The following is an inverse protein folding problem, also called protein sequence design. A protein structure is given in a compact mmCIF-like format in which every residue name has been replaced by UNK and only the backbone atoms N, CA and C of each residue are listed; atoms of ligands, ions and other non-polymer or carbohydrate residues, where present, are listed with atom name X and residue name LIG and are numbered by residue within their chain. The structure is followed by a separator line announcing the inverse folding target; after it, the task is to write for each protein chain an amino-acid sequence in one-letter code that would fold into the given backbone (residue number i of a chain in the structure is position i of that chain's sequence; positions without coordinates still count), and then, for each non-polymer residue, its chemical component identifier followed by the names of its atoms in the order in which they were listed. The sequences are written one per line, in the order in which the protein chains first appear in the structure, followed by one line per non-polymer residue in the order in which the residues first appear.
data_IF_278414257987
#
_entry.id   IF_278414257987
#
_cell.length_a   1.000
_cell.length_b   1.000
_cell.length_c   1.000
_cell.angle_alpha   90.00
_cell.angle_beta   90.00
_cell.angle_gamma   90.00
#
_symmetry.space_group_name_H-M   'P 1'
#
loop_
_entity.id
_entity.type
_entity.pdbx_description
1 polymer ?
#
# COMPACT_ATOMS: atom_id res chain seq x y z
N UNK A 1 20.76 18.13 27.30
CA UNK A 1 20.56 16.51 27.60
C UNK A 1 19.41 16.14 27.37
N UNK A 2 18.47 17.27 27.26
CA UNK A 2 17.10 17.08 27.36
C UNK A 2 16.41 16.05 25.74
N UNK A 3 16.95 16.77 24.34
CA UNK A 3 16.71 16.06 23.30
C UNK A 3 17.14 14.72 23.06
N UNK A 4 17.84 13.84 23.16
CA UNK A 4 18.26 12.66 23.53
C UNK A 4 17.21 12.01 24.07
N UNK A 5 16.67 11.96 25.20
CA UNK A 5 15.65 11.57 25.58
C UNK A 5 14.42 11.44 25.17
N UNK A 6 13.74 12.60 24.49
CA UNK A 6 12.54 12.78 23.68
C UNK A 6 12.32 12.00 22.64
N UNK A 7 13.90 12.09 21.57
CA UNK A 7 13.98 11.13 20.90
C UNK A 7 13.74 9.68 20.96
N UNK A 8 14.24 9.30 22.04
CA UNK A 8 14.15 8.13 22.96
C UNK A 8 12.69 7.67 22.59
N UNK A 9 12.14 8.59 24.09
CA UNK A 9 10.15 8.44 23.51
C UNK A 9 9.52 8.00 22.53
N UNK A 10 10.28 8.71 21.64
CA UNK A 10 9.37 8.88 20.11
C UNK A 10 9.70 7.84 18.97
N UNK A 11 11.09 7.25 19.25
CA UNK A 11 11.35 5.41 18.89
C UNK A 11 10.55 4.46 19.48
N UNK A 12 10.42 4.26 21.04
CA UNK A 12 9.91 3.38 21.50
C UNK A 12 7.94 3.33 21.98
N UNK A 13 7.82 4.26 21.01
CA UNK A 13 6.04 4.58 20.86
C UNK A 13 5.90 5.60 22.57
N UNK A 14 5.02 7.08 22.38
CA UNK A 14 5.12 7.79 23.45
C UNK A 14 3.96 7.09 24.28
N UNK A 15 4.31 6.69 25.53
CA UNK A 15 3.11 6.32 26.54
C UNK A 15 2.46 8.23 27.41
N UNK A 16 1.68 8.31 27.72
CA UNK A 16 0.83 9.24 28.09
C UNK A 16 1.60 9.06 29.80
N UNK A 17 2.46 10.46 30.34
CA UNK A 17 2.80 11.05 31.57
C UNK A 17 2.14 10.15 32.58
N UNK A 18 2.41 9.28 33.83
CA UNK A 18 2.04 8.95 34.94
C UNK A 18 2.44 9.40 36.27
N UNK A 19 1.33 9.97 37.04
CA UNK A 19 2.23 9.83 38.05
C UNK A 19 1.52 9.11 39.35
N UNK A 20 2.05 9.12 40.13
CA UNK A 20 0.76 7.94 41.72
C UNK A 20 0.81 8.37 42.24
N UNK A 21 -0.93 8.54 42.93
CA UNK A 21 -1.46 8.93 43.59
C UNK A 21 -1.25 8.77 44.78
N UNK A 22 -1.95 9.53 46.28
CA UNK A 22 -1.24 9.44 48.13
C UNK A 22 -1.73 7.77 48.20
N UNK A 23 -2.67 6.94 47.33
CA UNK A 23 -2.45 5.31 47.59
C UNK A 23 -1.76 5.06 47.38
N UNK A 24 -0.78 5.61 46.49
CA UNK A 24 0.83 4.77 45.17
C UNK A 24 -0.17 4.05 43.93
N UNK A 25 -1.50 4.44 43.25
CA UNK A 25 -1.56 4.25 41.78
C UNK A 25 -1.62 5.03 41.06
N UNK A 26 -1.35 4.40 39.39
CA UNK A 26 -0.44 4.93 38.63
C UNK A 26 -1.95 5.45 37.95
N UNK A 27 -1.90 7.28 37.88
CA UNK A 27 -3.01 7.70 37.39
C UNK A 27 -2.13 8.57 36.47
N UNK A 28 -2.90 8.82 35.40
CA UNK A 28 -2.41 9.88 34.05
C UNK A 28 -2.18 11.39 34.58
N UNK A 29 -1.26 11.66 34.44
CA UNK A 29 -0.42 13.28 35.35
C UNK A 29 -1.30 14.52 34.18
N UNK A 30 -1.98 15.01 35.01
CA UNK A 30 -2.16 16.11 34.45
C UNK A 30 -1.04 17.29 33.30
N UNK A 31 -1.38 17.88 32.40
CA UNK A 31 -0.63 18.70 31.42
C UNK A 31 -0.46 19.54 32.10
N UNK A 32 -0.89 20.42 33.33
CA UNK A 32 -0.78 21.62 33.77
C UNK A 32 0.70 21.09 34.91
N UNK A 33 0.83 19.39 34.66
CA UNK A 33 2.28 19.30 35.61
C UNK A 33 3.36 19.18 34.76
N UNK A 34 2.95 18.63 33.47
CA UNK A 34 3.88 18.31 33.05
C UNK A 34 5.08 19.06 32.60
N UNK A 35 6.42 18.50 32.59
CA UNK A 35 7.83 19.09 32.69
C UNK A 35 7.85 19.40 31.15
N UNK A 36 8.83 20.66 30.59
CA UNK A 36 9.10 20.37 29.58
C UNK A 36 9.73 19.92 28.43
N UNK A 37 10.15 18.38 29.19
CA UNK A 37 10.69 17.64 28.40
C UNK A 37 9.50 16.56 28.15
N UNK A 38 8.78 16.17 28.74
CA UNK A 38 7.41 15.72 28.46
C UNK A 38 6.19 16.56 27.39
N UNK A 39 5.84 17.94 27.98
CA UNK A 39 5.61 18.87 26.75
C UNK A 39 6.26 18.88 24.97
N UNK A 40 7.29 18.88 25.12
CA UNK A 40 8.29 19.09 23.66
C UNK A 40 8.45 17.42 23.09
N UNK A 41 7.92 16.58 24.11
CA UNK A 41 7.99 15.06 23.62
C UNK A 41 6.89 15.06 22.80
N UNK A 42 5.58 15.31 23.55
CA UNK A 42 4.21 14.99 23.04
C UNK A 42 3.84 15.80 21.94
N UNK A 43 4.48 17.25 21.86
CA UNK A 43 4.34 18.15 20.54
C UNK A 43 5.34 17.28 19.41
N UNK A 44 6.46 16.59 19.51
CA UNK A 44 7.26 16.06 18.69
C UNK A 44 6.05 14.59 18.11
N UNK A 45 5.56 14.20 19.27
CA UNK A 45 4.73 12.97 18.81
C UNK A 45 3.68 13.31 17.62
N UNK A 46 2.73 14.08 18.36
CA UNK A 46 1.81 14.89 17.52
C UNK A 46 2.56 15.33 15.89
N UNK A 47 3.43 15.82 15.83
CA UNK A 47 3.57 16.34 14.31
C UNK A 47 3.97 14.46 13.82
N UNK A 48 4.59 14.10 14.16
CA UNK A 48 4.83 12.69 14.07
C UNK A 48 3.75 11.69 13.36
N UNK A 49 2.58 11.70 14.48
CA UNK A 49 1.58 10.92 14.24
C UNK A 49 0.67 11.53 12.84
N UNK A 50 0.78 13.00 12.57
CA UNK A 50 0.41 13.70 11.59
C UNK A 50 0.42 13.27 10.58
N UNK A 51 1.97 13.35 10.50
CA UNK A 51 3.15 13.45 9.22
C UNK A 51 2.46 11.76 8.61
N UNK A 52 3.01 10.86 9.87
CA UNK A 52 2.35 9.35 8.83
C UNK A 52 1.34 9.16 9.23
N UNK A 53 0.33 10.02 9.44
CA UNK A 53 -0.72 9.56 9.36
C UNK A 53 -1.95 10.10 7.91
N UNK A 54 -1.11 10.96 8.32
CA UNK A 54 -1.05 11.66 6.64
C UNK A 54 -0.95 11.23 5.59
N UNK A 55 0.22 10.53 5.54
CA UNK A 55 1.18 9.80 4.40
C UNK A 55 1.09 8.22 4.50
N UNK A 56 0.01 7.67 5.16
CA UNK A 56 -0.63 6.42 5.54
C UNK A 56 -2.14 6.82 4.94
N UNK A 57 -2.91 7.40 5.24
CA UNK A 57 -4.21 8.02 4.23
C UNK A 57 -3.84 8.06 2.56
N UNK A 58 -2.74 9.00 2.50
CA UNK A 58 -2.47 9.14 1.34
C UNK A 58 -2.18 7.69 0.46
N UNK A 59 -1.12 6.85 1.39
CA UNK A 59 -0.74 5.70 0.60
C UNK A 59 -2.04 4.96 -0.01
N UNK A 60 -3.06 4.65 1.13
CA UNK A 60 -4.82 3.82 1.22
C UNK A 60 -5.10 4.33 0.54
N UNK A 61 -5.61 5.75 0.14
CA UNK A 61 -6.30 6.40 -1.31
C UNK A 61 -6.10 5.78 -2.26
N UNK A 62 -4.21 5.90 -2.63
CA UNK A 62 -3.84 5.35 -3.69
C UNK A 62 -3.69 4.29 -3.79
N UNK A 63 -3.54 3.35 -3.15
CA UNK A 63 -3.57 1.73 -3.42
C UNK A 63 -5.31 1.31 -3.83
N UNK A 64 -6.25 2.20 -3.16
CA UNK A 64 -7.51 1.99 -3.51
C UNK A 64 -7.81 2.32 -5.19
N UNK A 65 -6.82 3.38 -5.62
CA UNK A 65 -7.43 4.12 -6.73
C UNK A 65 -6.50 3.09 -7.81
N UNK A 66 -5.35 2.22 -7.37
CA UNK A 66 -4.76 1.71 -8.47
C UNK A 66 -5.31 0.24 -8.46
N UNK A 67 -5.82 -0.25 -7.75
CA UNK A 67 -6.87 -1.35 -7.41
C UNK A 67 -8.14 -1.34 -8.27
N UNK A 68 -8.82 0.29 -8.32
CA UNK A 68 -9.69 0.22 -8.85
C UNK A 68 -9.69 0.16 -10.59
N UNK A 69 -8.38 1.16 -11.06
CA UNK A 69 -8.01 1.12 -12.47
C UNK A 69 -7.40 -0.54 -12.40
N UNK A 70 -6.83 -1.06 -11.86
CA UNK A 70 -6.29 -2.39 -11.88
C UNK A 70 -7.67 -3.11 -12.32
N UNK A 71 -8.88 -3.41 -11.81
CA UNK A 71 -10.47 -3.98 -11.97
C UNK A 71 -11.10 -3.65 -13.18
N UNK A 72 -11.30 -2.24 -13.74
CA UNK A 72 -11.35 -1.57 -14.70
C UNK A 72 -10.46 -1.95 -15.99
N UNK A 73 -9.21 -2.06 -15.92
CA UNK A 73 -8.33 -2.65 -17.07
C UNK A 73 -9.70 -3.74 -17.89
N UNK A 74 -9.51 -2.59 -19.30
CA UNK A 74 -9.99 -3.64 -20.35
C UNK A 74 -9.27 -2.96 -21.55
N UNK A 75 -9.33 -3.54 -22.53
CA UNK A 75 -8.60 -3.17 -23.93
C UNK A 75 -9.75 -2.30 -24.78
N UNK A 76 -9.14 -0.85 -25.32
CA UNK A 76 -9.84 -0.58 -25.91
C UNK A 76 -10.01 -1.27 -27.42
N UNK A 77 -11.25 -0.76 -28.17
CA UNK A 77 -11.47 -1.49 -29.58
C UNK A 77 -9.67 -1.31 -30.89
N UNK A 78 -9.38 0.26 -30.64
CA UNK A 78 -8.38 1.03 -31.40
C UNK A 78 -6.65 0.32 -30.72
N UNK A 79 -7.32 -0.06 -29.41
CA UNK A 79 -5.41 -0.24 -28.44
C UNK A 79 -5.06 -1.43 -28.79
N UNK A 80 -3.44 -0.95 -29.25
CA UNK A 80 -2.41 -2.34 -29.44
C UNK A 80 -2.21 -2.94 -28.24
N UNK A 81 -1.85 -4.28 -28.30
CA UNK A 81 -1.26 -5.11 -27.52
C UNK A 81 -0.44 -4.53 -26.42
N UNK A 82 0.93 -3.80 -27.05
CA UNK A 82 1.72 -3.74 -26.70
C UNK A 82 1.36 -2.21 -25.84
N UNK A 83 0.56 -1.40 -26.02
CA UNK A 83 0.01 -0.27 -24.91
C UNK A 83 -0.52 -0.85 -23.88
N UNK A 84 -1.32 -1.91 -24.50
CA UNK A 84 -2.18 -2.49 -22.92
C UNK A 84 -1.53 -3.03 -22.19
N UNK A 85 -0.09 -3.95 -22.47
CA UNK A 85 0.93 -4.37 -21.65
C UNK A 85 1.95 -3.35 -20.87
N UNK A 86 2.02 -2.10 -21.44
CA UNK A 86 2.64 -1.05 -21.11
C UNK A 86 2.06 -0.70 -19.51
N UNK A 87 0.19 -0.72 -20.16
CA UNK A 87 -0.85 -0.21 -18.61
C UNK A 87 -0.64 -1.07 -18.04
N UNK A 88 -0.92 -2.62 -18.03
CA UNK A 88 -0.54 -3.48 -17.26
C UNK A 88 0.71 -3.37 -16.43
N UNK A 89 1.86 -2.99 -16.64
CA UNK A 89 2.60 -3.55 -15.83
C UNK A 89 3.31 -1.79 -15.23
N UNK A 90 2.95 -0.74 -15.66
CA UNK A 90 2.39 0.04 -14.96
C UNK A 90 1.95 0.32 -13.65
N UNK A 91 0.63 -0.37 -13.81
CA UNK A 91 -0.44 -0.19 -12.25
C UNK A 91 0.34 -1.06 -11.57
N UNK A 92 0.77 -2.26 -12.01
CA UNK A 92 1.47 -3.77 -11.26
C UNK A 92 2.82 -2.70 -10.71
N UNK A 93 3.46 -2.48 -10.66
CA UNK A 93 4.98 -1.34 -10.79
C UNK A 93 4.62 -0.63 -9.67
N UNK A 94 3.78 0.37 -10.13
CA UNK A 94 2.41 1.39 -8.79
C UNK A 94 2.55 1.24 -7.79
N UNK A 95 1.47 -0.38 -7.49
CA UNK A 95 1.05 -0.79 -6.79
C UNK A 95 2.50 -1.71 -5.37
N UNK A 96 3.35 -2.41 -6.57
CA UNK A 96 4.55 -2.82 -6.24
C UNK A 96 5.82 -1.41 -5.41
N UNK A 97 5.47 -0.55 -5.59
CA UNK A 97 6.13 1.16 -5.19
C UNK A 97 5.72 0.91 -3.71
N UNK A 98 4.14 0.66 -3.63
CA UNK A 98 3.47 1.43 -2.83
C UNK A 98 3.49 0.10 -1.48
N UNK A 99 4.45 -1.28 -2.06
CA UNK A 99 4.13 -2.66 -0.95
C UNK A 99 3.14 -3.44 -1.38
N UNK A 100 2.61 -3.66 -2.25
CA UNK A 100 1.53 -4.19 -2.73
C UNK A 100 1.34 -5.41 -4.17
N UNK A 101 2.60 -6.17 -3.84
CA UNK A 101 3.00 -7.16 -5.13
C UNK A 101 1.86 -8.14 -5.47
N UNK A 102 1.27 -7.73 -6.71
CA UNK A 102 0.56 -8.27 -7.58
C UNK A 102 1.52 -9.44 -8.15
N UNK A 103 0.66 -11.00 -7.93
CA UNK A 103 1.35 -12.00 -8.92
C UNK A 103 1.34 -12.27 -10.09
N UNK A 104 2.03 -12.85 -11.17
CA UNK A 104 2.28 -13.36 -12.58
C UNK A 104 0.58 -14.03 -12.22
N UNK A 105 0.33 -14.69 -11.58
CA UNK A 105 -1.12 -15.19 -11.76
C UNK A 105 -2.28 -14.71 -11.87
N UNK A 106 -2.49 -13.39 -10.71
CA UNK A 106 -3.34 -12.79 -11.06
C UNK A 106 -3.54 -11.64 -12.30
N UNK A 107 -2.14 -11.18 -12.68
CA UNK A 107 -2.43 -10.20 -13.89
C UNK A 107 -2.36 -11.17 -14.89
N UNK A 108 -1.96 -12.16 -15.46
CA UNK A 108 -2.12 -13.20 -16.73
C UNK A 108 -3.82 -12.93 -16.30
N UNK A 109 -4.54 -13.81 -15.34
CA UNK A 109 -5.75 -13.78 -15.34
C UNK A 109 -6.64 -12.48 -15.54
N UNK A 110 -6.17 -11.46 -15.28
CA UNK A 110 -6.74 -10.17 -15.45
C UNK A 110 -7.07 -9.72 -17.24
N UNK A 111 -5.04 -9.95 -17.56
CA UNK A 111 -4.93 -10.01 -19.03
C UNK A 111 -5.95 -10.59 -19.80
N UNK A 112 -6.09 -11.27 -19.51
CA UNK A 112 -7.45 -12.49 -20.46
C UNK A 112 -8.89 -12.35 -20.26
N UNK A 113 -9.02 -11.46 -19.33
CA UNK A 113 -10.51 -11.23 -18.88
C UNK A 113 -10.63 -10.02 -19.37
N UNK A 114 -9.41 -9.26 -19.83
CA UNK A 114 -10.01 -7.75 -20.49
C UNK A 114 -9.54 -7.78 -22.01
N UNK A 115 -9.37 -9.02 -22.41
CA UNK A 115 -9.40 -8.62 -24.20
C UNK A 115 -10.32 -9.06 -24.62
N UNK A 116 -10.76 -8.29 -26.15
CA UNK A 116 -12.14 -8.49 -26.42
C UNK A 116 -12.01 -9.45 -27.39
N UNK A 117 -13.61 -9.57 -27.08
CA UNK A 117 -13.72 -10.88 -28.07
C UNK A 117 -13.33 -11.46 -29.15
N UNK A 118 -12.70 -11.00 -29.75
CA UNK A 118 -11.92 -11.34 -31.34
C UNK A 118 -10.63 -12.52 -30.91
N UNK A 119 -10.52 -12.10 -29.16
CA UNK A 119 -9.22 -13.39 -29.33
C UNK A 119 -9.83 -14.32 -28.29
N UNK A 120 -10.97 -14.23 -28.11
CA UNK A 120 -12.42 -15.66 -27.53
C UNK A 120 -11.22 -17.12 -27.87
N UNK A 121 -10.92 -17.42 -29.46
CA UNK A 121 -10.22 -18.76 -29.22
C UNK A 121 -9.05 -19.14 -29.35
N UNK A 122 -8.35 -17.37 -29.24
CA UNK A 122 -6.92 -17.80 -28.93
C UNK A 122 -6.85 -17.86 -27.21
N UNK A 123 -7.28 -16.84 -26.18
CA UNK A 123 -7.79 -17.14 -24.82
C UNK A 123 -8.00 -18.58 -24.82
N UNK A 124 -9.12 -19.25 -25.30
CA UNK A 124 -9.29 -20.78 -24.98
C UNK A 124 -8.41 -21.62 -25.01
N UNK A 125 -7.76 -21.14 -26.28
CA UNK A 125 -6.69 -21.97 -26.77
C UNK A 125 -5.37 -21.94 -25.48
N UNK A 126 -4.69 -20.72 -24.68
CA UNK A 126 -4.01 -20.60 -23.85
C UNK A 126 -4.56 -20.87 -22.59
N UNK A 127 -5.91 -21.15 -22.06
CA UNK A 127 -5.95 -22.10 -21.01
C UNK A 127 -5.68 -23.47 -20.95
N UNK A 128 -6.31 -23.81 -22.25
CA UNK A 128 -6.42 -25.30 -22.18
C UNK A 128 -4.66 -25.96 -22.21
N UNK A 129 -3.38 -25.20 -23.07
CA UNK A 129 -2.73 -25.55 -23.03
C UNK A 129 -1.44 -24.76 -21.83
N UNK A 130 -1.98 -24.34 -21.13
CA UNK A 130 -1.13 -23.45 -20.06
C UNK A 130 -2.51 -24.17 -19.17
N UNK A 131 -0.86 -24.19 -17.51
CA UNK A 131 -0.76 -23.91 -16.19
C UNK A 131 -0.80 -22.40 -15.92
N UNK A 132 -2.45 -21.06 -15.88
CA UNK A 132 -2.41 -20.40 -15.61
C UNK A 132 -1.44 -19.66 -14.26
N UNK A 133 -1.66 -20.73 -13.25
CA UNK A 133 -1.34 -20.70 -12.16
C UNK A 133 0.37 -20.68 -12.01
N UNK A 134 1.45 -20.99 -13.04
CA UNK A 134 2.33 -20.98 -13.21
C UNK A 134 2.65 -19.79 -14.07
N UNK A 135 1.79 -20.07 -15.35
CA UNK A 135 2.69 -18.85 -16.30
C UNK A 135 3.10 -17.40 -15.99
N UNK A 136 3.92 -17.13 -16.72
CA UNK A 136 4.47 -15.64 -16.54
C UNK A 136 4.03 -14.57 -17.46
N UNK A 137 3.93 -13.44 -16.96
CA UNK A 137 2.75 -12.26 -17.61
C UNK A 137 3.73 -11.93 -18.87
N UNK A 138 4.83 -12.36 -19.27
CA UNK A 138 5.75 -11.76 -20.59
C UNK A 138 5.82 -13.08 -21.10
N UNK A 139 5.74 -14.68 -20.68
CA UNK A 139 5.00 -15.43 -21.62
C UNK A 139 3.53 -15.55 -22.07
N UNK A 140 2.90 -15.06 -21.60
CA UNK A 140 1.40 -14.69 -21.55
C UNK A 140 1.64 -14.24 -23.07
N UNK A 141 2.29 -12.61 -23.11
CA UNK A 141 2.31 -11.53 -23.99
C UNK A 141 3.03 -11.93 -25.00
N UNK A 142 3.90 -12.86 -25.04
CA UNK A 142 4.66 -13.54 -26.09
C UNK A 142 3.59 -14.30 -26.47
N UNK A 143 2.78 -15.09 -26.37
CA UNK A 143 1.53 -15.53 -27.12
C UNK A 143 0.42 -15.20 -27.21
N UNK A 144 0.27 -13.56 -27.49
CA UNK A 144 -1.09 -13.14 -27.74
C UNK A 144 -0.36 -12.48 -29.02
#
# INVERSE_FOLDING_TARGET
MSLVRSWRAVISGWEYPTEKDEVGQTVRKSELKWTKDEDDATVAWDILEVAFEGTSKVKISRLQILTSRFEALQIDEDEFIAEFNARVLDIANELDALGEKMSDSKLVRKVLRSLPSKFNMKVTAIEEANDLSKMKLDELFGSL
#
